data_IF_152074427323
#
_entry.id   IF_152074427323
#
_cell.length_a   1.000
_cell.length_b   1.000
_cell.length_c   1.000
_cell.angle_alpha   90.00
_cell.angle_beta   90.00
_cell.angle_gamma   90.00
#
_symmetry.space_group_name_H-M   'P 1'
#
loop_
_entity.id
_entity.type
_entity.pdbx_description
1 polymer ?
#
# COMPACT_ATOMS: atom_id res chain seq x y z
N UNK A 1 1.86 -12.31 35.78
CA UNK A 1 0.41 -12.29 35.34
C UNK A 1 -0.43 -11.28 35.66
N UNK A 2 -0.77 -10.17 35.02
CA UNK A 2 -1.20 -9.07 35.26
C UNK A 2 -2.68 -9.06 35.04
N UNK A 3 -3.70 -9.41 36.31
CA UNK A 3 -5.10 -9.65 35.56
C UNK A 3 -5.69 -8.04 35.67
N UNK A 4 -5.95 -7.29 34.28
CA UNK A 4 -6.75 -6.19 34.12
C UNK A 4 -8.34 -6.41 34.55
N UNK A 5 -8.86 -6.50 35.79
CA UNK A 5 -9.95 -5.97 36.06
C UNK A 5 -11.01 -4.90 35.75
N UNK A 6 -11.89 -4.87 35.46
CA UNK A 6 -12.53 -3.30 35.56
C UNK A 6 -12.52 -2.78 36.93
N UNK A 7 -11.80 -1.05 36.87
CA UNK A 7 -11.67 -0.18 37.77
C UNK A 7 -11.31 -0.17 39.08
N UNK A 8 -10.18 -1.18 39.57
CA UNK A 8 -9.11 -1.23 40.59
C UNK A 8 -7.77 -1.79 39.67
N UNK A 9 -6.68 -0.95 39.27
CA UNK A 9 -5.21 -1.61 39.42
C UNK A 9 -4.87 -2.10 40.79
N UNK A 10 -5.46 -3.43 40.91
CA UNK A 10 -4.59 -4.02 42.29
C UNK A 10 -3.17 -4.54 41.78
N UNK A 11 -2.44 -4.06 41.79
CA UNK A 11 -1.17 -4.76 41.88
C UNK A 11 -0.65 -5.29 43.58
N UNK A 12 -1.57 -6.72 44.35
CA UNK A 12 -1.55 -7.14 45.22
C UNK A 12 -0.28 -7.96 44.77
N UNK A 13 0.44 -7.59 44.46
CA UNK A 13 1.78 -9.22 44.72
C UNK A 13 2.74 -8.54 45.52
N UNK A 14 3.65 -9.62 46.11
CA UNK A 14 4.08 -9.54 47.48
C UNK A 14 5.45 -8.20 46.53
N UNK A 15 5.32 -8.52 45.26
CA UNK A 15 6.45 -6.92 45.00
C UNK A 15 5.96 -5.65 45.69
N UNK A 16 4.63 -5.24 45.17
CA UNK A 16 4.08 -3.91 44.85
C UNK A 16 2.97 -3.70 45.54
N UNK A 17 3.00 -2.30 46.69
CA UNK A 17 1.41 -2.10 47.11
C UNK A 17 0.24 -1.06 46.46
N UNK A 18 -0.79 -1.59 46.31
CA UNK A 18 -1.70 -0.17 46.08
C UNK A 18 -2.30 0.27 46.85
N UNK A 19 -2.52 1.78 47.31
CA UNK A 19 -3.44 2.56 48.15
C UNK A 19 -3.88 3.52 47.28
N UNK A 20 -5.14 3.97 47.47
CA UNK A 20 -5.69 4.91 47.52
C UNK A 20 -5.51 6.36 48.13
N UNK A 21 -5.19 7.69 47.89
CA UNK A 21 -4.38 8.87 48.40
C UNK A 21 -5.69 9.86 47.85
N UNK A 22 -6.19 10.85 49.19
CA UNK A 22 -6.84 11.73 49.06
C UNK A 22 -6.20 13.23 48.96
N UNK A 23 -5.10 13.32 49.40
CA UNK A 23 -4.21 14.66 49.47
C UNK A 23 -3.15 14.15 48.09
N UNK A 24 -3.03 14.39 47.32
CA UNK A 24 -2.08 14.07 46.45
C UNK A 24 -2.10 15.89 45.84
N UNK A 25 -0.84 16.27 45.53
CA UNK A 25 -0.47 17.33 44.94
C UNK A 25 -1.02 18.12 43.70
N UNK A 26 -1.23 16.68 43.28
CA UNK A 26 -2.03 17.11 41.36
C UNK A 26 -3.45 15.76 41.90
N UNK A 27 -4.63 16.68 41.61
CA UNK A 27 -5.53 16.81 42.31
C UNK A 27 -6.39 15.66 41.63
N UNK A 28 -5.57 15.36 40.20
CA UNK A 28 -5.90 14.17 39.49
C UNK A 28 -5.13 12.96 39.50
N UNK A 29 -4.74 12.67 40.25
CA UNK A 29 -3.88 11.27 41.52
C UNK A 29 -4.25 10.87 42.25
N UNK A 30 -5.10 9.53 42.73
CA UNK A 30 -6.07 9.27 43.53
C UNK A 30 -5.37 7.76 44.21
N UNK A 31 -4.14 7.33 43.24
CA UNK A 31 -4.05 5.64 43.35
C UNK A 31 -2.25 5.88 43.97
N UNK A 32 -1.82 5.65 44.13
CA UNK A 32 -0.05 5.41 44.61
C UNK A 32 0.38 3.80 44.43
N UNK A 33 1.32 3.31 43.57
CA UNK A 33 1.56 2.44 43.49
C UNK A 33 2.86 2.58 44.30
N UNK A 34 3.39 1.53 45.36
CA UNK A 34 4.68 1.39 45.90
C UNK A 34 5.33 -0.01 46.20
N UNK A 35 6.37 0.10 45.63
CA UNK A 35 7.38 -1.38 45.10
C UNK A 35 7.92 -1.77 46.41
N UNK A 36 7.38 -2.97 46.74
CA UNK A 36 8.42 -3.47 48.19
C UNK A 36 9.53 -4.42 47.42
N UNK A 37 10.19 -3.95 46.46
CA UNK A 37 11.28 -4.97 46.39
C UNK A 37 12.39 -4.20 46.64
N UNK A 38 13.74 -4.72 46.55
CA UNK A 38 14.64 -4.80 47.84
C UNK A 38 16.07 -5.31 47.08
N UNK A 39 17.24 -4.66 47.36
CA UNK A 39 18.20 -4.80 46.65
C UNK A 39 18.66 -6.22 46.54
N UNK A 40 18.02 -7.17 46.57
CA UNK A 40 18.29 -8.72 47.04
C UNK A 40 17.20 -9.06 45.65
N UNK A 41 16.57 -8.80 45.35
CA UNK A 41 15.49 -8.78 44.10
C UNK A 41 16.55 -8.74 42.63
N UNK A 42 18.09 -8.00 42.92
CA UNK A 42 18.02 -7.22 41.66
C UNK A 42 19.49 -7.77 41.39
N UNK A 43 20.20 -8.08 40.47
CA UNK A 43 21.51 -8.43 40.40
C UNK A 43 22.02 -7.46 39.14
N UNK A 44 23.34 -6.91 39.44
CA UNK A 44 24.07 -6.11 38.41
C UNK A 44 24.27 -6.45 37.00
N UNK A 45 23.30 -5.93 36.08
CA UNK A 45 23.27 -6.29 35.04
C UNK A 45 24.56 -6.51 33.78
N UNK A 46 25.36 -5.83 34.53
CA UNK A 46 26.99 -5.85 34.09
C UNK A 46 27.95 -6.89 34.58
N UNK A 47 27.98 -6.93 35.56
CA UNK A 47 28.87 -8.26 36.29
C UNK A 47 28.28 -9.10 37.07
N UNK A 48 26.79 -8.89 37.28
CA UNK A 48 26.48 -10.08 37.92
C UNK A 48 26.00 -9.96 39.46
N UNK A 49 27.38 -9.16 40.14
CA UNK A 49 27.28 -9.09 41.62
C UNK A 49 26.25 -8.34 42.24
N UNK A 50 26.21 -8.14 43.81
CA UNK A 50 25.17 -7.57 44.50
C UNK A 50 24.99 -6.38 44.25
N UNK A 51 23.96 -5.67 44.48
CA UNK A 51 23.41 -4.44 44.62
C UNK A 51 23.36 -4.30 45.98
N UNK A 52 23.25 -2.62 46.74
CA UNK A 52 22.34 -2.04 47.24
C UNK A 52 21.67 -0.82 46.84
N UNK A 53 21.04 -0.52 47.63
CA UNK A 53 19.81 0.71 48.32
C UNK A 53 20.90 2.17 47.53
N UNK A 54 19.82 2.60 46.56
CA UNK A 54 20.75 3.63 46.35
C UNK A 54 19.81 5.17 47.06
N UNK A 55 19.00 4.72 46.50
CA UNK A 55 17.66 6.06 46.68
C UNK A 55 16.27 5.25 46.08
N UNK A 56 15.17 6.35 46.66
CA UNK A 56 14.14 6.27 46.06
C UNK A 56 13.98 6.86 44.87
N UNK A 57 12.79 6.85 43.93
CA UNK A 57 11.82 7.89 43.06
C UNK A 57 10.46 7.90 43.43
N UNK A 58 9.98 9.09 42.97
CA UNK A 58 8.65 9.03 42.62
C UNK A 58 8.50 9.80 41.07
N UNK A 59 7.23 9.18 40.59
CA UNK A 59 7.09 9.65 38.97
C UNK A 59 5.62 9.32 39.09
N UNK A 60 4.91 10.63 38.09
CA UNK A 60 3.28 10.83 37.99
C UNK A 60 3.54 9.77 36.37
N UNK A 61 2.57 8.63 36.33
CA UNK A 61 2.56 8.35 35.21
C UNK A 61 1.04 8.38 34.50
N UNK A 62 0.37 9.06 33.25
CA UNK A 62 -0.43 8.96 32.62
C UNK A 62 -1.41 8.23 32.39
N UNK A 63 -2.70 7.59 33.54
CA UNK A 63 -3.77 6.47 33.03
C UNK A 63 -4.72 7.05 32.31
N UNK A 64 -5.36 5.92 31.99
CA UNK A 64 -6.97 5.88 31.09
C UNK A 64 -8.04 6.96 31.99
N UNK A 65 -8.43 7.43 31.93
CA UNK A 65 -9.61 8.45 32.50
C UNK A 65 -10.76 7.29 32.67
N UNK A 66 -11.32 7.69 34.03
CA UNK A 66 -12.46 6.97 34.23
C UNK A 66 -13.65 7.35 33.80
N UNK A 67 -13.60 8.81 33.48
CA UNK A 67 -15.00 9.45 32.65
C UNK A 67 -14.35 10.21 31.37
N UNK A 68 -15.02 10.69 29.95
CA UNK A 68 -14.31 11.78 29.21
C UNK A 68 -14.19 12.92 30.09
N UNK A 69 -12.91 13.84 29.08
CA UNK A 69 -12.41 15.07 29.20
C UNK A 69 -11.72 15.18 31.01
N UNK A 70 -11.79 13.87 31.94
CA UNK A 70 -10.84 13.77 32.94
C UNK A 70 -9.57 13.42 32.99
N UNK A 71 -8.40 14.05 33.61
CA UNK A 71 -7.04 13.71 33.76
C UNK A 71 -7.17 12.27 34.96
N UNK A 72 -6.48 11.49 34.22
CA UNK A 72 -5.69 10.22 35.89
C UNK A 72 -4.42 10.21 35.84
N UNK A 73 -3.63 10.12 36.68
CA UNK A 73 -2.78 9.65 37.20
C UNK A 73 -2.25 9.03 38.08
N UNK A 74 -1.04 8.01 38.20
CA UNK A 74 -0.97 7.49 39.17
C UNK A 74 0.22 7.47 39.98
N UNK A 75 0.62 7.47 40.84
CA UNK A 75 1.91 8.39 41.35
C UNK A 75 2.30 6.51 41.62
N UNK A 76 4.07 6.36 40.96
CA UNK A 76 4.58 4.87 41.27
C UNK A 76 6.20 5.39 41.80
N UNK A 77 6.18 5.09 43.64
CA UNK A 77 7.34 4.57 43.90
C UNK A 77 7.86 3.58 43.96
N UNK A 78 9.46 3.90 43.54
CA UNK A 78 10.35 2.33 43.09
C UNK A 78 11.38 2.70 43.60
N UNK A 79 12.84 2.35 43.73
CA UNK A 79 14.12 2.56 44.25
C UNK A 79 15.27 2.47 43.00
N UNK A 80 15.78 3.01 43.70
CA UNK A 80 17.12 2.82 42.77
C UNK A 80 18.69 2.07 43.48
N UNK A 81 19.13 1.39 42.57
CA UNK A 81 20.14 0.05 43.18
C UNK A 81 21.45 0.82 42.86
N UNK A 82 22.48 -0.02 43.26
CA UNK A 82 24.10 0.64 42.76
C UNK A 82 24.66 -0.84 43.23
N UNK A 83 25.31 -1.21 42.10
CA UNK A 83 26.71 -2.22 42.06
C UNK A 83 27.63 -2.60 43.42
N UNK A 84 27.76 -3.22 43.87
CA UNK A 84 29.00 -2.97 45.09
C UNK A 84 29.99 -3.42 44.09
N UNK A 85 30.30 -3.78 43.53
CA UNK A 85 31.46 -3.98 42.34
C UNK A 85 31.71 -2.93 41.48
N UNK A 86 31.28 -2.75 40.79
CA UNK A 86 31.34 -2.25 39.36
C UNK A 86 30.56 -0.57 39.23
N UNK A 87 30.25 -0.12 40.43
CA UNK A 87 29.35 1.11 40.82
C UNK A 87 28.30 1.11 39.44
N UNK A 88 27.96 0.32 38.55
CA UNK A 88 26.78 0.65 37.76
C UNK A 88 25.28 0.27 38.60
N UNK A 89 24.76 1.88 38.08
CA UNK A 89 23.25 2.05 38.79
C UNK A 89 22.04 1.57 38.09
N UNK A 90 21.27 1.17 38.54
CA UNK A 90 19.99 0.93 37.68
C UNK A 90 18.81 1.31 38.39
N UNK A 91 17.64 1.92 38.19
CA UNK A 91 16.48 2.48 38.17
C UNK A 91 15.41 1.20 37.82
N UNK A 92 14.87 0.79 38.60
CA UNK A 92 13.55 -0.31 38.72
C UNK A 92 12.66 0.16 38.28
N UNK A 93 12.07 -1.51 36.94
CA UNK A 93 10.99 -0.66 36.22
C UNK A 93 10.13 -0.35 36.91
N UNK A 94 9.40 0.41 36.18
CA UNK A 94 7.48 0.55 36.45
C UNK A 94 6.60 -0.43 36.15
N UNK A 95 6.31 -1.36 36.70
CA UNK A 95 5.44 -2.34 35.47
C UNK A 95 4.51 -1.88 35.02
N UNK A 96 3.39 -1.03 35.47
CA UNK A 96 2.46 -0.35 34.59
C UNK A 96 2.50 0.54 33.40
N UNK A 97 3.81 1.00 33.46
CA UNK A 97 4.55 1.94 32.98
C UNK A 97 4.39 1.16 31.11
N UNK A 98 3.70 1.97 29.89
CA UNK A 98 4.37 1.76 28.39
C UNK A 98 6.01 2.04 28.22
N UNK A 99 7.07 1.31 27.42
CA UNK A 99 8.31 1.56 27.48
C UNK A 99 8.47 3.31 26.89
N UNK A 100 9.44 3.85 27.23
CA UNK A 100 9.85 5.08 26.63
C UNK A 100 9.16 6.29 26.70
N UNK A 101 7.60 6.16 27.52
CA UNK A 101 6.64 7.26 27.85
C UNK A 101 6.30 6.86 28.96
N UNK A 102 5.74 8.10 29.52
CA UNK A 102 4.78 8.38 30.73
C UNK A 102 3.39 7.84 31.02
N UNK A 103 2.89 6.77 30.33
CA UNK A 103 1.26 6.31 30.30
C UNK A 103 1.73 4.89 30.95
N UNK A 104 0.31 4.65 31.19
CA UNK A 104 0.07 3.52 31.10
C UNK A 104 -0.49 2.44 30.14
N UNK A 105 -0.06 0.90 30.68
CA UNK A 105 -0.29 0.05 29.35
C UNK A 105 -1.64 0.32 28.74
N UNK A 106 -2.98 0.29 29.42
CA UNK A 106 -4.04 0.63 29.34
C UNK A 106 -4.19 1.66 28.58
N UNK A 107 -3.56 3.16 28.99
CA UNK A 107 -3.75 4.05 27.91
C UNK A 107 -3.14 3.89 26.57
N UNK A 108 -2.02 3.30 26.65
CA UNK A 108 -1.30 2.55 25.52
C UNK A 108 -2.07 2.27 24.48
N UNK A 109 -3.12 1.09 25.37
CA UNK A 109 -3.93 0.42 24.45
C UNK A 109 -4.93 0.59 24.02
N UNK A 110 -5.98 2.00 24.40
CA UNK A 110 -6.71 2.86 24.44
C UNK A 110 -6.05 4.16 22.93
N UNK A 111 -4.63 4.12 22.79
CA UNK A 111 -4.18 5.23 21.68
C UNK A 111 -4.16 4.12 20.98
N UNK A 112 -3.31 2.64 20.73
CA UNK A 112 -3.78 1.96 19.71
C UNK A 112 -4.87 1.58 18.97
N UNK A 113 -6.14 1.33 20.22
CA UNK A 113 -7.63 1.09 19.57
C UNK A 113 -7.62 2.41 18.55
N UNK A 114 -7.49 3.51 18.87
CA UNK A 114 -8.13 4.81 17.98
C UNK A 114 -7.23 4.96 16.88
N UNK A 115 -6.23 4.73 16.63
CA UNK A 115 -4.65 4.73 15.60
C UNK A 115 -5.71 3.31 14.63
N UNK A 116 -5.83 2.64 15.05
CA UNK A 116 -6.49 1.47 14.33
C UNK A 116 -7.77 1.65 13.83
N UNK A 117 -8.76 2.44 14.31
CA UNK A 117 -10.05 3.13 14.03
C UNK A 117 -9.81 4.50 13.20
N UNK A 118 -8.21 4.98 12.27
CA UNK A 118 -7.80 5.38 11.43
C UNK A 118 -7.73 7.04 11.97
N UNK A 119 -7.99 7.31 13.22
CA UNK A 119 -7.68 8.61 13.87
C UNK A 119 -6.49 9.11 14.50
N UNK A 120 -5.84 10.21 13.71
CA UNK A 120 -4.64 11.02 13.74
C UNK A 120 -4.55 11.21 14.92
N UNK A 121 -2.83 11.02 15.08
CA UNK A 121 -2.06 11.29 16.62
C UNK A 121 -2.30 12.59 16.95
N UNK A 122 -2.38 13.64 16.29
CA UNK A 122 -2.98 14.78 16.70
C UNK A 122 -4.36 15.04 17.01
N UNK A 123 -5.14 14.39 16.89
CA UNK A 123 -6.25 14.30 17.43
C UNK A 123 -6.85 13.63 18.30
N UNK A 124 -5.63 12.30 18.35
CA UNK A 124 -5.57 11.64 19.92
C UNK A 124 -4.98 12.51 21.23
N UNK A 125 -4.04 13.40 20.24
CA UNK A 125 -3.18 14.08 21.42
C UNK A 125 -3.71 15.20 21.77
N UNK A 126 -5.08 15.33 21.29
CA UNK A 126 -5.93 16.49 21.71
C UNK A 126 -7.05 16.07 22.68
N UNK A 127 -7.08 14.50 22.47
CA UNK A 127 -8.39 13.77 22.95
C UNK A 127 -7.88 13.67 24.48
N UNK A 128 -6.87 12.89 24.27
CA UNK A 128 -6.26 12.31 25.67
C UNK A 128 -5.51 13.37 26.44
N UNK A 129 -4.79 14.28 25.78
CA UNK A 129 -3.96 15.60 26.32
C UNK A 129 -2.54 14.39 26.63
N UNK A 130 -2.15 13.93 25.38
CA UNK A 130 -1.05 12.76 25.74
C UNK A 130 -0.41 13.86 24.48
N UNK A 131 1.25 13.67 24.58
CA UNK A 131 2.31 14.39 23.82
C UNK A 131 2.09 13.92 22.85
N UNK A 132 2.20 14.19 20.98
CA UNK A 132 2.30 13.42 20.02
C UNK A 132 3.52 12.83 19.90
N UNK A 133 4.25 13.21 20.25
CA UNK A 133 5.61 12.44 20.14
C UNK A 133 5.77 10.83 21.33
N UNK A 134 4.79 10.65 22.39
CA UNK A 134 4.66 9.51 23.40
C UNK A 134 3.97 8.54 22.50
N UNK A 135 2.52 9.66 21.36
CA UNK A 135 2.18 8.59 20.97
C UNK A 135 2.55 7.90 19.78
N UNK A 136 3.49 8.76 19.31
CA UNK A 136 4.34 8.08 18.07
C UNK A 136 5.34 6.75 18.47
N UNK A 137 5.86 7.18 19.90
CA UNK A 137 6.48 5.88 20.54
C UNK A 137 6.01 4.95 21.03
N UNK A 138 5.08 4.69 21.15
CA UNK A 138 3.73 3.74 21.69
C UNK A 138 3.16 2.91 20.33
N UNK A 139 2.77 4.29 19.15
CA UNK A 139 2.86 3.09 18.07
C UNK A 139 4.15 2.51 17.61
N UNK A 140 4.89 3.01 17.35
CA UNK A 140 6.71 2.79 16.70
C UNK A 140 6.72 1.48 17.67
N UNK A 141 6.43 0.93 18.59
CA UNK A 141 6.86 0.46 19.77
C UNK A 141 5.93 -0.92 19.57
N UNK A 142 4.91 -1.10 19.46
CA UNK A 142 3.57 -1.81 18.63
C UNK A 142 3.95 -2.69 17.49
N UNK A 143 4.15 -1.58 16.46
CA UNK A 143 3.94 -1.88 15.24
C UNK A 143 5.43 -3.09 15.29
N UNK A 144 7.19 -2.45 15.76
CA UNK A 144 8.06 -3.41 15.91
C UNK A 144 7.69 -4.26 16.40
N UNK A 145 7.37 -4.61 17.99
CA UNK A 145 7.04 -6.06 18.44
C UNK A 145 5.87 -7.00 17.35
N UNK A 146 4.87 -6.52 16.76
CA UNK A 146 4.28 -6.91 16.33
C UNK A 146 5.10 -7.39 15.24
N UNK A 147 5.61 -6.82 14.23
CA UNK A 147 5.74 -7.34 13.01
C UNK A 147 7.25 -8.67 13.56
N UNK A 148 7.95 -8.22 14.20
CA UNK A 148 8.97 -9.31 15.03
C UNK A 148 8.61 -10.49 15.00
N UNK A 149 7.25 -10.89 15.99
CA UNK A 149 6.73 -11.99 16.74
C UNK A 149 6.45 -13.01 15.69
N UNK A 150 5.58 -11.69 14.19
CA UNK A 150 5.14 -12.32 13.11
C UNK A 150 6.51 -13.02 12.56
N UNK A 151 7.48 -12.25 11.72
CA UNK A 151 8.78 -12.50 11.33
C UNK A 151 9.16 -13.61 11.88
N UNK A 152 9.31 -13.85 13.71
CA UNK A 152 9.58 -14.95 14.63
C UNK A 152 8.91 -16.35 13.43
N UNK A 153 7.37 -16.23 13.59
CA UNK A 153 6.36 -17.23 13.31
C UNK A 153 6.95 -17.56 12.26
N UNK A 154 7.45 -16.82 11.13
CA UNK A 154 7.52 -17.07 9.81
C UNK A 154 8.78 -17.89 9.37
N UNK A 155 9.67 -17.54 10.09
CA UNK A 155 11.15 -18.15 10.65
C UNK A 155 11.18 -19.68 11.22
N UNK A 156 10.71 -19.56 12.84
CA UNK A 156 10.05 -20.87 13.04
C UNK A 156 9.25 -21.90 12.14
N UNK A 157 8.49 -21.70 11.39
CA UNK A 157 7.70 -22.94 10.50
C UNK A 157 8.53 -22.67 9.24
N UNK A 158 9.61 -22.28 8.65
CA UNK A 158 10.46 -22.51 7.59
C UNK A 158 9.80 -21.64 6.40
N UNK A 159 8.72 -20.79 6.90
CA UNK A 159 8.21 -20.22 5.75
C UNK A 159 8.42 -19.55 4.16
N UNK A 160 8.19 -19.72 3.56
CA UNK A 160 8.53 -19.59 1.71
C UNK A 160 7.57 -19.22 0.98
N UNK A 161 7.09 -17.64 0.60
CA UNK A 161 6.32 -17.39 -0.09
C UNK A 161 6.76 -18.06 -2.01
N UNK A 162 5.19 -18.07 -2.08
CA UNK A 162 5.39 -19.40 -3.42
C UNK A 162 4.65 -18.07 -4.42
N UNK A 163 4.23 -16.92 -4.53
CA UNK A 163 3.98 -15.98 -4.82
C UNK A 163 3.85 -14.74 -4.45
N UNK A 164 4.46 -14.00 -5.18
CA UNK A 164 4.64 -12.43 -5.25
C UNK A 164 3.72 -11.43 -5.51
N UNK A 165 3.26 -10.01 -5.47
CA UNK A 165 2.95 -8.67 -6.33
C UNK A 165 3.99 -8.08 -5.69
N UNK A 166 4.06 -7.27 -7.08
CA UNK A 166 5.14 -6.17 -7.29
C UNK A 166 4.42 -4.75 -7.52
N UNK A 167 4.38 -3.77 -7.14
CA UNK A 167 3.47 -2.46 -7.33
C UNK A 167 3.89 -1.47 -7.07
N UNK A 168 3.36 -0.29 -7.39
CA UNK A 168 4.14 1.33 -7.19
C UNK A 168 3.08 1.63 -6.46
N UNK A 169 3.49 3.05 -5.53
CA UNK A 169 2.73 3.69 -5.43
C UNK A 169 3.05 5.09 -5.09
N UNK A 170 2.19 6.34 -5.14
CA UNK A 170 3.15 7.45 -5.40
C UNK A 170 2.79 8.02 -3.52
N UNK A 171 3.74 8.62 -3.39
CA UNK A 171 4.55 8.87 -2.42
C UNK A 171 3.81 10.56 -1.91
N UNK A 172 4.16 11.56 -3.26
CA UNK A 172 4.02 12.72 -3.25
C UNK A 172 3.09 13.40 -4.83
N UNK A 173 2.48 14.56 -4.70
CA UNK A 173 2.06 14.78 -6.04
C UNK A 173 4.10 15.18 -6.50
N UNK A 174 4.16 14.82 -8.09
CA UNK A 174 5.24 15.18 -8.50
C UNK A 174 6.53 14.28 -8.36
N UNK A 175 6.03 12.94 -8.68
CA UNK A 175 6.78 11.76 -9.53
C UNK A 175 7.37 11.24 -8.64
N UNK A 176 7.54 11.02 -6.79
CA UNK A 176 8.32 10.50 -5.73
C UNK A 176 7.09 9.51 -5.31
N UNK A 177 7.85 8.10 -6.06
CA UNK A 177 6.99 6.79 -5.95
C UNK A 177 7.98 6.29 -4.85
N UNK A 178 7.08 4.81 -4.43
CA UNK A 178 7.66 4.08 -3.48
C UNK A 178 7.35 2.24 -4.22
N UNK A 179 8.04 1.44 -4.06
CA UNK A 179 7.57 0.41 -4.44
C UNK A 179 7.04 -0.97 -3.37
N UNK A 180 6.39 -1.70 -3.29
CA UNK A 180 5.95 -2.61 -2.43
C UNK A 180 5.64 -3.79 -2.87
N UNK A 181 6.63 -5.17 -2.63
CA UNK A 181 6.38 -6.18 -2.68
C UNK A 181 5.76 -7.04 -1.41
N UNK A 182 4.26 -7.93 -2.21
CA UNK A 182 3.35 -8.34 -1.22
C UNK A 182 3.54 -9.92 -1.44
N UNK A 183 3.55 -10.56 -0.44
CA UNK A 183 3.22 -12.14 -0.17
C UNK A 183 1.69 -12.46 -0.53
N UNK A 184 1.23 -13.02 -1.61
CA UNK A 184 -0.37 -13.09 -2.33
C UNK A 184 -0.74 -14.15 -1.08
N UNK A 185 0.20 -14.65 -0.60
CA UNK A 185 -0.58 -15.96 0.58
C UNK A 185 -0.94 -15.38 1.53
N UNK A 186 -0.12 -14.42 2.14
CA UNK A 186 -0.54 -13.97 3.00
C UNK A 186 -1.29 -12.46 3.20
N UNK A 187 -1.28 -12.20 2.54
CA UNK A 187 -1.00 -10.65 2.05
C UNK A 187 0.04 -9.50 2.83
N UNK A 188 0.73 -10.19 3.44
CA UNK A 188 1.89 -9.31 4.12
C UNK A 188 2.30 -8.71 3.57
N UNK A 189 2.77 -7.59 3.23
CA UNK A 189 3.98 -6.82 2.68
C UNK A 189 5.52 -7.16 3.16
N UNK A 190 5.96 -8.21 2.56
CA UNK A 190 7.53 -8.23 2.75
C UNK A 190 8.14 -7.12 2.76
N UNK A 191 8.26 -6.34 2.03
CA UNK A 191 9.17 -5.28 1.66
C UNK A 191 8.02 -3.93 1.02
N UNK A 192 8.76 -2.66 1.35
CA UNK A 192 8.35 -1.47 1.13
C UNK A 192 9.30 -0.28 1.24
N UNK A 193 10.01 0.56 -0.12
CA UNK A 193 11.12 1.11 -0.36
C UNK A 193 11.07 2.13 -1.28
N UNK A 194 11.67 3.11 -1.29
CA UNK A 194 12.03 4.34 -1.64
C UNK A 194 12.22 4.12 -3.74
N UNK A 195 11.30 4.84 -4.11
CA UNK A 195 11.82 4.68 -5.81
C UNK A 195 11.24 3.59 -6.55
N UNK A 196 11.74 3.87 -7.88
CA UNK A 196 10.96 2.33 -8.69
C UNK A 196 12.51 2.48 -9.23
N UNK A 197 13.11 2.98 -9.37
CA UNK A 197 14.33 2.50 -10.29
C UNK A 197 14.97 0.62 -10.16
N UNK A 198 16.03 0.54 -10.74
CA UNK A 198 16.50 -0.36 -10.53
C UNK A 198 17.93 -0.67 -9.50
N UNK A 199 18.31 0.54 -9.20
CA UNK A 199 19.32 0.55 -7.74
C UNK A 199 17.82 0.31 -6.70
N UNK A 200 16.98 1.34 -6.40
CA UNK A 200 15.81 1.80 -5.48
C UNK A 200 15.29 0.14 -5.25
N UNK A 201 14.76 -0.80 -6.62
CA UNK A 201 14.45 -1.82 -6.28
C UNK A 201 15.06 -3.26 -5.65
N UNK A 202 16.43 -3.28 -5.91
CA UNK A 202 17.94 -3.95 -5.87
C UNK A 202 17.99 -4.26 -4.48
N UNK A 203 17.33 -2.86 -3.67
CA UNK A 203 17.60 -3.09 -2.25
C UNK A 203 16.37 -4.20 -1.01
N UNK A 204 15.46 -4.39 -2.04
CA UNK A 204 14.57 -5.81 -2.12
C UNK A 204 15.55 -7.18 -1.71
N UNK A 205 15.96 -7.40 -2.68
CA UNK A 205 16.74 -8.93 -2.67
C UNK A 205 17.89 -9.12 -1.85
N UNK A 206 18.82 -7.48 -1.83
CA UNK A 206 19.74 -7.32 -0.63
C UNK A 206 18.82 -7.64 0.90
N UNK A 207 17.95 -6.82 1.12
CA UNK A 207 17.30 -6.93 2.26
C UNK A 207 16.94 -8.69 2.58
N UNK A 208 15.77 -8.96 2.11
CA UNK A 208 14.96 -10.11 2.26
C UNK A 208 16.55 -11.46 2.53
N UNK A 209 16.93 -11.28 1.53
CA UNK A 209 17.81 -12.95 1.34
C UNK A 209 17.32 -13.83 -0.13
N UNK A 210 18.02 -14.27 -0.73
CA UNK A 210 17.61 -15.29 -1.43
C UNK A 210 17.19 -16.73 -1.24
N UNK A 211 17.21 -17.04 0.18
CA UNK A 211 16.70 -18.18 1.15
C UNK A 211 15.65 -18.33 1.40
N UNK A 212 15.07 -16.68 1.05
CA UNK A 212 13.40 -16.55 1.45
C UNK A 212 12.24 -16.66 0.29
N UNK A 213 13.05 -16.66 -1.13
CA UNK A 213 12.68 -16.53 -2.18
C UNK A 213 12.61 -18.09 -2.79
N UNK A 214 13.49 -18.90 -2.21
CA UNK A 214 13.47 -20.38 -2.98
C UNK A 214 12.62 -21.33 -3.21
N UNK A 215 11.70 -21.24 -2.70
CA UNK A 215 10.38 -21.44 -3.18
C UNK A 215 9.51 -20.78 -4.39
N UNK A 216 9.82 -19.23 -4.71
CA UNK A 216 9.08 -18.74 -5.48
C UNK A 216 8.26 -19.49 -6.47
N UNK A 217 7.73 -19.48 -7.05
CA UNK A 217 6.91 -20.13 -8.37
C UNK A 217 6.58 -19.25 -9.24
N UNK A 218 5.90 -17.89 -9.05
CA UNK A 218 5.68 -16.81 -10.07
C UNK A 218 5.46 -15.47 -8.74
N UNK A 219 5.80 -14.31 -9.90
CA UNK A 219 5.57 -13.14 -9.87
C UNK A 219 4.52 -12.17 -10.58
N UNK A 220 3.89 -11.69 -10.21
CA UNK A 220 2.67 -10.98 -10.48
C UNK A 220 3.70 -9.48 -10.54
N UNK A 221 3.14 -8.91 -11.41
CA UNK A 221 4.16 -7.44 -11.71
C UNK A 221 3.43 -6.66 -12.94
N UNK A 222 3.95 -4.81 -13.27
CA UNK A 222 3.60 -4.59 -13.93
C UNK A 222 4.49 -4.97 -14.88
N UNK A 223 4.75 -4.04 -16.16
CA UNK A 223 5.99 -4.16 -17.18
C UNK A 223 7.01 -3.48 -16.95
N UNK A 224 7.44 -2.98 -15.72
CA UNK A 224 8.63 -2.23 -14.97
C UNK A 224 9.76 -3.11 -15.76
N UNK A 225 10.10 -2.43 -16.82
CA UNK A 225 11.94 -3.35 -17.23
C UNK A 225 12.77 -2.85 -15.92
N UNK A 226 12.63 -2.45 -15.19
CA UNK A 226 13.68 -2.26 -13.98
C UNK A 226 13.36 -3.60 -13.33
N UNK A 227 12.32 -3.87 -12.58
CA UNK A 227 11.77 -5.34 -11.74
C UNK A 227 11.98 -6.22 -12.77
N UNK A 228 11.58 -6.52 -14.14
CA UNK A 228 11.66 -7.75 -15.02
C UNK A 228 13.67 -8.24 -15.10
N UNK A 229 14.51 -7.24 -15.16
CA UNK A 229 15.93 -7.18 -15.21
C UNK A 229 16.19 -7.62 -14.02
N UNK A 230 15.41 -7.21 -12.85
CA UNK A 230 16.11 -7.84 -11.16
C UNK A 230 15.61 -9.03 -10.97
N UNK A 231 14.02 -9.32 -11.40
CA UNK A 231 13.66 -10.68 -11.42
C UNK A 231 14.34 -11.81 -12.04
N UNK A 232 14.73 -11.56 -13.56
CA UNK A 232 15.78 -12.20 -14.57
C UNK A 232 17.32 -12.58 -13.60
N UNK A 233 17.44 -11.37 -12.88
CA UNK A 233 19.31 -11.62 -12.46
C UNK A 233 19.16 -12.05 -10.92
N UNK A 234 17.97 -12.29 -10.18
CA UNK A 234 18.70 -12.73 -9.04
C UNK A 234 17.28 -13.79 -8.99
N UNK A 235 16.36 -13.99 -9.47
CA UNK A 235 15.62 -15.14 -9.65
C UNK A 235 15.12 -15.76 -10.99
N UNK A 236 16.20 -15.97 -11.64
CA UNK A 236 16.00 -16.40 -12.88
C UNK A 236 14.75 -17.36 -13.44
N UNK A 237 15.03 -18.31 -12.49
CA UNK A 237 14.00 -19.46 -13.14
C UNK A 237 12.01 -19.27 -12.97
N UNK A 238 12.25 -17.79 -12.34
CA UNK A 238 10.78 -17.49 -11.80
C UNK A 238 10.14 -16.73 -13.12
N UNK A 239 9.20 -17.31 -13.27
CA UNK A 239 8.24 -17.03 -13.76
C UNK A 239 7.42 -15.55 -13.90
N UNK A 240 7.46 -14.65 -14.82
CA UNK A 240 6.83 -12.61 -14.45
C UNK A 240 5.30 -13.58 -14.98
N UNK A 241 4.46 -12.75 -14.50
CA UNK A 241 3.13 -13.07 -15.08
C UNK A 241 2.63 -11.37 -14.96
N UNK A 242 2.26 -10.88 -16.00
CA UNK A 242 2.00 -9.70 -16.24
C UNK A 242 0.51 -9.09 -16.01
N UNK A 243 0.27 -8.20 -15.63
CA UNK A 243 -1.33 -7.81 -14.70
C UNK A 243 -2.20 -7.72 -15.83
N UNK A 244 -3.26 -8.19 -15.86
CA UNK A 244 -3.77 -7.68 -16.58
C UNK A 244 -4.69 -6.77 -17.17
N UNK A 245 -4.83 -5.73 -15.82
CA UNK A 245 -5.67 -4.72 -15.54
C UNK A 245 -4.52 -3.25 -16.27
N UNK A 246 -3.23 -3.71 -15.89
CA UNK A 246 -1.78 -2.53 -16.47
C UNK A 246 -1.79 -2.83 -17.83
N UNK A 247 -1.68 -3.74 -18.44
CA UNK A 247 -1.48 -4.18 -19.81
C UNK A 247 -2.98 -3.62 -20.41
N UNK A 248 -4.45 -3.76 -20.09
CA UNK A 248 -5.27 -3.30 -20.58
C UNK A 248 -5.77 -1.53 -20.51
N UNK A 249 -5.44 -1.22 -19.04
CA UNK A 249 -5.51 0.31 -19.43
C UNK A 249 -3.95 0.94 -20.26
N UNK A 250 -3.04 0.45 -20.51
CA UNK A 250 -2.00 0.67 -21.20
C UNK A 250 -2.52 0.51 -22.84
N UNK A 251 -3.08 -0.47 -23.54
CA UNK A 251 -3.56 -0.75 -24.72
C UNK A 251 -4.75 0.47 -24.94
N UNK A 252 -5.47 0.54 -23.45
CA UNK A 252 -6.79 2.14 -24.01
C UNK A 252 -6.27 3.13 -23.83
N UNK A 253 -4.92 3.38 -23.28
CA UNK A 253 -4.50 4.77 -23.93
C UNK A 253 -3.77 5.16 -24.63
N UNK A 254 -2.93 4.33 -25.00
CA UNK A 254 -1.84 4.52 -25.77
C UNK A 254 -1.96 4.04 -27.50
N UNK A 255 -2.94 2.78 -27.95
CA UNK A 255 -3.44 2.33 -28.93
C UNK A 255 -5.04 3.29 -29.21
N UNK A 256 -5.90 2.80 -28.70
CA UNK A 256 -7.26 3.06 -28.25
C UNK A 256 -7.54 4.55 -28.26
N UNK A 257 -7.07 5.33 -27.13
CA UNK A 257 -7.20 6.55 -27.22
C UNK A 257 -6.18 7.49 -28.42
N UNK A 258 -5.44 7.02 -28.86
CA UNK A 258 -4.58 7.52 -29.96
C UNK A 258 -4.91 7.47 -30.95
N UNK A 259 -5.37 6.83 -31.45
CA UNK A 259 -6.42 6.38 -33.33
C UNK A 259 -7.47 7.19 -33.01
N UNK A 260 -8.19 7.08 -31.99
CA UNK A 260 -9.60 7.65 -31.63
C UNK A 260 -8.86 9.34 -31.69
N UNK A 261 -7.97 9.74 -31.26
CA UNK A 261 -8.15 11.20 -31.33
C UNK A 261 -7.80 11.74 -32.98
N UNK A 262 -6.57 10.45 -33.58
CA UNK A 262 -6.12 10.55 -34.94
C UNK A 262 -7.44 10.69 -35.55
N UNK A 263 -8.23 9.92 -35.75
CA UNK A 263 -9.80 10.04 -36.21
C UNK A 263 -10.37 11.37 -36.34
N UNK A 264 -10.50 11.47 -34.98
CA UNK A 264 -11.16 12.90 -34.65
C UNK A 264 -10.42 13.92 -35.26
N UNK A 265 -9.06 14.25 -35.47
CA UNK A 265 -8.65 15.15 -35.95
C UNK A 265 -8.69 15.31 -37.82
N UNK A 266 -9.29 14.15 -38.12
CA UNK A 266 -9.15 13.97 -39.43
C UNK A 266 -10.26 14.84 -39.99
N UNK A 267 -11.58 14.66 -39.02
CA UNK A 267 -12.02 15.08 -39.50
C UNK A 267 -12.14 16.49 -38.92
N UNK A 268 -11.82 17.39 -38.28
CA UNK A 268 -11.50 18.24 -37.67
C UNK A 268 -10.72 19.10 -39.02
N UNK A 269 -10.02 18.70 -39.54
CA UNK A 269 -9.21 18.97 -40.62
C UNK A 269 -9.71 19.41 -41.79
N UNK A 270 -11.07 18.27 -42.02
CA UNK A 270 -11.56 18.06 -43.46
C UNK A 270 -12.75 19.76 -43.31
N UNK A 271 -13.22 20.02 -41.84
CA UNK A 271 -14.19 20.35 -42.13
C UNK A 271 -13.35 21.94 -41.68
N UNK A 272 -12.21 22.35 -41.68
CA UNK A 272 -10.94 23.54 -41.57
C UNK A 272 -11.24 23.51 -42.60
N UNK A 273 -10.62 22.60 -43.89
CA UNK A 273 -10.58 23.31 -45.11
C UNK A 273 -12.02 23.48 -46.25
N UNK A 274 -13.12 22.56 -45.99
CA UNK A 274 -14.45 22.67 -46.32
C UNK A 274 -14.91 24.65 -45.94
N UNK A 275 -14.41 24.59 -44.60
CA UNK A 275 -14.82 25.94 -44.03
C UNK A 275 -13.65 27.06 -44.97
N UNK A 276 -12.80 27.01 -45.33
CA UNK A 276 -11.84 27.94 -46.04
C UNK A 276 -12.26 27.63 -47.74
N UNK A 277 -12.77 26.42 -48.56
CA UNK A 277 -13.37 26.67 -49.64
C UNK A 277 -14.86 27.25 -49.93
N UNK A 278 -15.58 27.42 -48.65
CA UNK A 278 -16.54 27.85 -48.52
C UNK A 278 -16.36 29.78 -48.87
N UNK A 279 -14.92 30.03 -48.51
CA UNK A 279 -14.64 31.85 -48.64
C UNK A 279 -13.99 31.94 -50.05
N UNK A 280 -13.58 30.66 -50.65
CA UNK A 280 -12.71 30.73 -52.24
C UNK A 280 -13.63 31.07 -52.99
N UNK A 281 -15.02 30.23 -53.15
CA UNK A 281 -16.10 29.64 -54.04
C UNK A 281 -16.79 30.56 -53.91
N UNK A 282 -17.40 31.57 -55.33
CA UNK A 282 -18.20 32.12 -55.58
C UNK A 282 -19.47 31.84 -55.78
N UNK A 283 -19.57 30.31 -55.99
CA UNK A 283 -20.68 29.57 -56.17
C UNK A 283 -21.67 29.69 -54.93
N UNK A 284 -22.89 30.09 -54.76
CA UNK A 284 -23.92 30.16 -53.65
C UNK A 284 -24.14 28.50 -53.59
N UNK A 285 -24.77 27.44 -53.98
CA UNK A 285 -24.90 26.30 -53.86
C UNK A 285 -23.97 25.35 -53.42
N UNK A 286 -22.45 25.95 -54.11
CA UNK A 286 -21.43 25.16 -53.24
C UNK A 286 -20.55 25.51 -52.37
N UNK A 287 -21.10 27.21 -52.01
CA UNK A 287 -20.79 27.40 -50.19
C UNK A 287 -21.94 26.47 -49.21
N UNK A 288 -23.26 26.62 -50.37
CA UNK A 288 -24.17 25.65 -48.70
C UNK A 288 -24.00 24.22 -48.43
N UNK A 289 -23.48 23.61 -49.45
CA UNK A 289 -22.88 22.13 -49.77
C UNK A 289 -21.72 22.20 -48.64
N UNK A 290 -20.66 22.96 -48.95
CA UNK A 290 -19.43 22.71 -48.32
C UNK A 290 -19.70 23.45 -46.30
N UNK A 291 -20.80 24.32 -46.79
CA UNK A 291 -20.94 24.75 -45.03
C UNK A 291 -21.68 23.50 -44.54
N UNK A 292 -22.58 22.21 -44.84
CA UNK A 292 -23.62 21.55 -44.58
C UNK A 292 -22.71 20.66 -44.18
N UNK A 293 -21.68 20.30 -45.01
CA UNK A 293 -20.71 19.25 -44.74
C UNK A 293 -19.85 19.49 -43.33
N UNK A 294 -18.96 20.86 -43.77
CA UNK A 294 -18.27 21.40 -42.61
C UNK A 294 -19.00 20.82 -41.24
N UNK A 295 -20.44 21.13 -41.38
CA UNK A 295 -20.79 20.86 -39.59
C UNK A 295 -20.64 19.32 -39.21
N UNK A 296 -21.04 18.68 -40.18
CA UNK A 296 -20.88 17.50 -40.44
C UNK A 296 -19.66 16.96 -39.82
N UNK A 297 -18.55 17.16 -40.39
CA UNK A 297 -17.00 17.15 -39.82
C UNK A 297 -16.84 17.29 -38.15
N UNK A 298 -17.70 18.85 -38.21
CA UNK A 298 -17.60 19.22 -37.07
C UNK A 298 -18.36 18.14 -35.55
N UNK A 299 -19.35 18.21 -36.03
CA UNK A 299 -20.22 16.76 -35.39
C UNK A 299 -19.51 15.56 -35.07
N UNK A 300 -18.62 14.51 -36.03
CA UNK A 300 -18.14 13.60 -36.38
C UNK A 300 -17.13 13.74 -35.26
N UNK A 301 -16.02 14.93 -35.21
CA UNK A 301 -15.21 15.61 -34.16
C UNK A 301 -15.42 15.29 -32.54
N UNK A 302 -16.53 15.68 -33.09
CA UNK A 302 -17.09 16.54 -31.54
C UNK A 302 -17.44 14.74 -30.76
N UNK A 303 -18.22 13.79 -31.44
CA UNK A 303 -18.51 12.52 -31.46
C UNK A 303 -17.49 11.87 -31.15
N UNK A 304 -16.49 11.42 -31.97
CA UNK A 304 -15.23 10.95 -31.58
C UNK A 304 -14.57 11.25 -30.21
N UNK A 305 -14.62 12.52 -29.82
CA UNK A 305 -13.96 13.08 -28.67
C UNK A 305 -14.46 12.84 -27.15
N UNK A 306 -15.93 12.24 -27.86
CA UNK A 306 -16.72 12.33 -26.58
C UNK A 306 -16.95 10.34 -26.33
N UNK A 307 -16.23 9.39 -26.90
CA UNK A 307 -16.53 8.16 -27.46
C UNK A 307 -15.33 7.41 -26.30
N UNK A 308 -14.57 7.89 -25.77
CA UNK A 308 -13.69 7.38 -24.96
C UNK A 308 -14.50 6.63 -24.12
N UNK A 309 -15.44 6.57 -23.45
CA UNK A 309 -15.25 5.56 -22.60
C UNK A 309 -16.46 4.62 -22.63
N UNK A 310 -17.04 4.97 -24.02
CA UNK A 310 -17.60 3.60 -24.87
C UNK A 310 -16.94 2.57 -25.71
N UNK A 311 -15.74 3.37 -25.81
CA UNK A 311 -15.02 2.45 -26.60
C UNK A 311 -14.45 1.36 -25.53
N UNK A 312 -14.10 2.00 -24.43
CA UNK A 312 -13.18 1.24 -23.50
C UNK A 312 -13.80 0.48 -22.31
N UNK A 313 -15.08 0.58 -22.47
CA UNK A 313 -15.72 0.06 -21.85
C UNK A 313 -16.51 -1.68 -22.34
N UNK A 314 -16.90 -2.33 -21.04
CA UNK A 314 -16.36 -4.01 -21.39
C UNK A 314 -17.54 -4.01 -22.28
N UNK A 315 -17.93 -5.12 -23.27
CA UNK A 315 -19.73 -5.24 -24.10
C UNK A 315 -20.87 -5.33 -23.10
N UNK A 316 -20.63 -6.34 -22.28
CA UNK A 316 -21.04 -6.58 -20.93
C UNK A 316 -22.26 -5.56 -20.09
N UNK A 317 -21.03 -4.56 -20.16
CA UNK A 317 -21.80 -2.90 -19.10
C UNK A 317 -22.17 -1.99 -20.42
N UNK A 318 -22.80 -2.57 -21.40
CA UNK A 318 -22.99 -1.38 -22.66
C UNK A 318 -24.61 -1.88 -22.41
N UNK A 319 -25.06 -0.40 -22.33
CA UNK A 319 -26.91 -0.53 -22.46
C UNK A 319 -27.05 -0.45 -24.36
N UNK A 320 -28.07 -0.76 -24.39
CA UNK A 320 -28.40 -0.85 -26.60
C UNK A 320 -28.12 0.18 -27.01
N UNK A 321 -28.59 1.31 -26.40
CA UNK A 321 -27.95 2.40 -27.19
C UNK A 321 -26.55 3.22 -27.24
N UNK A 322 -25.61 2.50 -26.31
CA UNK A 322 -24.46 2.50 -26.19
C UNK A 322 -23.77 1.28 -27.39
N UNK A 323 -24.38 0.38 -27.16
CA UNK A 323 -23.69 -0.94 -28.56
C UNK A 323 -24.29 0.11 -29.58
N UNK A 324 -25.56 0.10 -30.20
CA UNK A 324 -25.69 0.85 -31.38
C UNK A 324 -24.88 2.00 -31.94
N UNK A 325 -24.30 3.25 -30.89
CA UNK A 325 -23.66 4.19 -30.86
C UNK A 325 -21.90 3.58 -31.58
N UNK A 326 -21.39 2.22 -30.64
CA UNK A 326 -20.47 1.88 -30.70
C UNK A 326 -20.38 1.36 -32.32
N UNK A 327 -21.48 0.75 -32.69
CA UNK A 327 -21.12 -0.16 -33.83
C UNK A 327 -21.51 0.68 -34.78
N UNK A 328 -22.36 2.31 -35.00
CA UNK A 328 -22.31 3.32 -36.26
C UNK A 328 -20.42 3.77 -35.85
N UNK A 329 -20.03 4.12 -35.15
CA UNK A 329 -18.53 4.94 -34.87
C UNK A 329 -17.81 3.57 -35.40
N UNK A 330 -17.76 2.57 -34.99
CA UNK A 330 -16.83 1.21 -35.91
C UNK A 330 -17.07 1.34 -37.37
N UNK A 331 -18.59 1.38 -37.49
CA UNK A 331 -18.46 1.43 -39.20
C UNK A 331 -17.96 2.29 -39.98
N UNK A 332 -17.91 3.52 -39.34
CA UNK A 332 -16.99 4.72 -40.01
C UNK A 332 -15.41 4.76 -39.77
N UNK A 333 -15.04 3.94 -39.19
CA UNK A 333 -13.83 4.20 -38.69
C UNK A 333 -13.14 3.10 -38.64
N UNK A 334 -12.57 2.52 -40.22
CA UNK A 334 -11.71 1.24 -39.92
C UNK A 334 -10.45 1.18 -38.76
N UNK A 335 -9.59 1.93 -38.87
CA UNK A 335 -8.75 1.65 -37.77
C UNK A 335 -9.00 1.75 -36.82
N UNK A 336 -9.83 2.27 -35.81
CA UNK A 336 -10.57 2.25 -34.50
C UNK A 336 -11.24 0.62 -34.43
N UNK A 337 -11.95 0.26 -35.47
CA UNK A 337 -12.55 -1.00 -35.64
C UNK A 337 -11.89 -2.14 -35.27
N UNK A 338 -10.18 -2.17 -36.16
CA UNK A 338 -9.57 -2.90 -36.05
C UNK A 338 -8.85 -2.71 -34.41
N UNK A 339 -8.45 -1.71 -34.26
CA UNK A 339 -8.00 -1.58 -32.97
C UNK A 339 -9.18 -2.03 -31.51
N UNK A 340 -10.51 -1.97 -31.72
CA UNK A 340 -11.87 -2.49 -30.64
C UNK A 340 -11.54 -4.35 -30.99
N UNK A 341 -11.41 -4.75 -32.32
CA UNK A 341 -11.66 -6.04 -32.35
C UNK A 341 -9.96 -6.42 -31.79
N UNK A 342 -8.84 -5.91 -31.80
CA UNK A 342 -7.51 -6.52 -31.21
C UNK A 342 -8.09 -5.92 -29.20
N UNK A 343 -8.52 -5.49 -29.14
CA UNK A 343 -8.98 -5.12 -27.51
C UNK A 343 -9.93 -6.41 -26.96
N UNK A 344 -10.60 -6.58 -27.95
CA UNK A 344 -11.54 -7.55 -27.50
C UNK A 344 -10.75 -8.87 -27.11
N UNK A 345 -9.41 -9.04 -28.41
CA UNK A 345 -9.21 -10.36 -28.72
C UNK A 345 -8.28 -10.50 -27.83
N UNK A 346 -7.07 -9.19 -27.10
CA UNK A 346 -6.69 -9.72 -25.70
C UNK A 346 -7.06 -9.37 -24.49
N UNK A 347 -8.72 -9.42 -24.14
CA UNK A 347 -9.69 -9.39 -23.75
C UNK A 347 -9.89 -11.36 -23.34
N UNK A 348 -10.00 -11.43 -24.24
CA UNK A 348 -10.13 -13.49 -24.58
C UNK A 348 -9.03 -13.89 -24.05
N UNK A 349 -7.81 -13.87 -24.36
CA UNK A 349 -6.25 -14.21 -24.37
C UNK A 349 -6.17 -14.69 -23.02
N UNK A 350 -6.76 -13.10 -22.16
CA UNK A 350 -6.59 -13.57 -20.33
C UNK A 350 -7.70 -14.39 -19.88
N UNK A 351 -8.35 -14.61 -20.25
CA UNK A 351 -9.25 -15.86 -19.84
C UNK A 351 -8.81 -17.28 -20.23
N UNK A 352 -7.78 -17.50 -21.18
CA UNK A 352 -7.19 -19.06 -21.31
C UNK A 352 -6.53 -19.71 -19.97
N UNK A 353 -6.79 -20.80 -19.78
CA UNK A 353 -5.97 -21.82 -19.21
C UNK A 353 -5.05 -22.70 -19.21
N UNK A 354 -5.19 -22.36 -20.63
CA UNK A 354 -3.83 -23.46 -21.27
C UNK A 354 -2.52 -22.40 -21.94
N UNK A 355 -1.57 -23.18 -21.35
CA UNK A 355 -0.32 -22.14 -21.72
C UNK A 355 0.24 -21.84 -22.86
N UNK A 356 0.07 -23.55 -23.67
CA UNK A 356 0.12 -23.13 -25.47
C UNK A 356 -0.85 -22.63 -25.98
N UNK A 357 -1.72 -22.55 -25.45
CA UNK A 357 -2.88 -21.94 -26.35
C UNK A 357 -2.69 -20.39 -25.87
N UNK A 358 -2.35 -20.03 -24.69
CA UNK A 358 -2.26 -18.39 -24.60
C UNK A 358 -1.16 -18.36 -24.97
N UNK A 359 0.10 -19.16 -24.95
CA UNK A 359 1.28 -18.55 -26.24
C UNK A 359 0.93 -18.17 -27.53
N UNK A 360 0.52 -19.34 -28.11
CA UNK A 360 0.17 -19.50 -29.58
C UNK A 360 -0.97 -18.01 -30.06
N UNK A 361 -2.38 -18.11 -29.20
CA UNK A 361 -3.04 -16.51 -29.03
C UNK A 361 -2.13 -15.29 -28.89
N UNK A 362 -1.37 -14.95 -27.77
CA UNK A 362 -0.77 -14.25 -28.09
C UNK A 362 0.36 -13.78 -28.46
N UNK A 363 0.67 -14.88 -29.61
CA UNK A 363 1.86 -14.76 -30.79
C UNK A 363 1.19 -14.22 -31.71
N UNK A 364 -0.18 -14.63 -32.71
CA UNK A 364 -1.12 -14.46 -33.08
C UNK A 364 -1.78 -12.64 -33.46
N UNK A 365 -1.69 -12.59 -32.01
CA UNK A 365 -2.32 -10.97 -31.33
C UNK A 365 -1.06 -10.35 -31.93
N UNK A 366 -0.30 -10.43 -32.02
CA UNK A 366 1.42 -9.91 -31.79
C UNK A 366 1.27 -9.27 -33.04
N UNK A 367 1.61 -10.54 -34.20
CA UNK A 367 1.54 -10.87 -35.73
C UNK A 367 1.06 -9.82 -36.05
N UNK A 368 -0.65 -9.84 -35.70
CA UNK A 368 -1.80 -8.95 -36.27
C UNK A 368 -1.44 -7.78 -35.99
N UNK A 369 -1.00 -7.46 -34.83
CA UNK A 369 -0.70 -5.93 -34.47
C UNK A 369 0.10 -5.23 -35.24
N UNK A 370 1.50 -5.66 -35.82
CA UNK A 370 2.66 -5.52 -36.55
C UNK A 370 2.24 -5.76 -38.10
N UNK A 371 1.07 -5.94 -38.43
CA UNK A 371 1.01 -6.23 -40.04
C UNK A 371 -0.32 -5.25 -39.89
N UNK A 372 -0.76 -4.78 -38.72
CA UNK A 372 -2.42 -4.19 -38.95
C UNK A 372 -2.08 -2.41 -39.61
N UNK A 373 -0.59 -2.21 -39.82
CA UNK A 373 -0.50 -0.81 -40.83
C UNK A 373 -0.77 0.58 -39.89
N UNK A 374 -1.59 -0.05 -38.55
CA UNK A 374 -1.69 1.27 -37.12
C UNK A 374 -0.45 1.76 -36.62
N UNK A 375 0.20 3.06 -37.04
CA UNK A 375 1.24 2.97 -35.97
C UNK A 375 1.17 3.21 -34.57
N UNK A 376 0.26 3.55 -34.05
CA UNK A 376 -0.09 3.36 -32.08
C UNK A 376 -0.04 1.01 -32.09
N UNK A 377 -0.37 0.74 -32.55
CA UNK A 377 -0.95 -0.39 -32.43
C UNK A 377 0.47 -1.44 -33.05
N UNK A 378 1.43 -1.22 -34.27
CA UNK A 378 2.52 -1.53 -34.64
C UNK A 378 3.59 -1.47 -33.19
N UNK A 379 3.66 0.20 -32.72
CA UNK A 379 4.26 -0.13 -31.72
C UNK A 379 4.09 -0.55 -30.47
N UNK A 380 2.75 -0.83 -30.06
CA UNK A 380 2.41 -1.63 -28.56
C UNK A 380 3.26 -2.87 -29.01
N UNK A 381 2.28 -3.45 -30.08
CA UNK A 381 2.52 -4.75 -30.41
C UNK A 381 4.09 -4.99 -30.24
N UNK A 382 5.03 -4.55 -31.16
CA UNK A 382 6.44 -4.82 -31.31
C UNK A 382 7.20 -4.26 -29.94
N UNK A 383 6.12 -3.57 -28.69
CA UNK A 383 6.82 -3.62 -27.22
C UNK A 383 6.76 -4.98 -26.39
N UNK A 384 5.43 -5.46 -26.95
CA UNK A 384 4.74 -6.54 -26.30
C UNK A 384 5.61 -8.04 -26.68
N UNK A 385 6.09 -8.22 -28.12
CA UNK A 385 6.83 -9.24 -28.52
C UNK A 385 7.71 -9.73 -27.62
N UNK A 386 8.46 -9.15 -26.71
CA UNK A 386 9.88 -10.01 -25.92
C UNK A 386 9.45 -9.57 -24.91
N UNK A 387 7.98 -9.90 -24.57
CA UNK A 387 7.05 -10.11 -23.21
C UNK A 387 6.28 -11.36 -23.08
N UNK A 388 6.28 -11.95 -24.79
CA UNK A 388 4.94 -12.94 -24.53
C UNK A 388 4.79 -13.70 -23.63
N UNK A 389 6.14 -15.05 -23.14
CA UNK A 389 6.31 -15.39 -22.34
C UNK A 389 5.19 -14.90 -21.18
N UNK A 390 5.31 -13.94 -20.46
CA UNK A 390 4.82 -12.99 -19.24
C UNK A 390 3.22 -12.87 -19.75
N UNK A 391 2.93 -12.57 -20.71
CA UNK A 391 1.73 -12.74 -21.06
C UNK A 391 0.97 -13.59 -20.96
N UNK A 392 1.55 -15.02 -21.36
CA UNK A 392 0.60 -16.05 -21.36
C UNK A 392 0.83 -17.01 -20.23
N UNK A 393 1.58 -16.59 -19.43
CA UNK A 393 2.56 -16.72 -18.08
C UNK A 393 0.93 -16.92 -17.05
N UNK A 394 -0.04 -16.38 -17.05
CA UNK A 394 -1.24 -16.02 -16.55
C UNK A 394 -1.80 -17.18 -16.20
N UNK A 395 -1.65 -18.73 -17.76
CA UNK A 395 -2.39 -19.14 -17.90
C UNK A 395 -2.40 -20.34 -16.48
N UNK A 396 -0.46 -20.53 -16.55
CA UNK A 396 0.12 -21.35 -15.96
C UNK A 396 -0.38 -20.55 -14.31
N UNK A 397 -0.34 -19.25 -13.86
CA UNK A 397 -0.58 -19.01 -12.63
C UNK A 397 -1.29 -17.63 -12.25
N UNK A 398 -2.49 -18.30 -12.02
CA UNK A 398 -4.03 -17.49 -12.06
C UNK A 398 -3.41 -16.32 -11.24
N UNK A 399 -2.64 -15.45 -11.17
CA UNK A 399 -2.17 -14.50 -9.72
C UNK A 399 -2.21 -12.82 -10.86
N UNK A 400 -2.60 -11.99 -9.65
CA UNK A 400 -2.33 -10.77 -10.36
C UNK A 400 -2.30 -9.94 -9.20
N UNK A 401 -2.26 -8.20 -9.24
CA UNK A 401 -1.94 -7.47 -8.37
C UNK A 401 -3.15 -7.08 -7.49
N UNK A 402 -3.99 -7.67 -8.02
CA UNK A 402 -5.53 -6.50 -7.40
C UNK A 402 -5.50 -6.61 -5.75
N UNK A 403 -4.92 -7.84 -5.00
CA UNK A 403 -4.64 -7.92 -3.72
C UNK A 403 -4.03 -6.81 -3.08
N UNK A 404 -2.61 -6.48 -4.10
CA UNK A 404 -1.77 -5.38 -3.87
C UNK A 404 -2.65 -4.12 -4.00
N UNK A 405 -3.16 -3.94 -5.52
CA UNK A 405 -3.90 -2.49 -5.99
C UNK A 405 -4.79 -1.67 -4.74
N UNK A 406 -5.31 -3.25 -3.77
CA UNK A 406 -6.63 -3.21 -2.75
C UNK A 406 -6.17 -2.42 -1.42
N UNK A 407 -4.74 -3.26 -1.37
CA UNK A 407 -3.90 -2.43 -0.33
C UNK A 407 -3.29 -1.42 -0.64
N UNK A 408 -3.00 -1.07 -1.77
CA UNK A 408 -2.39 0.74 -2.32
C UNK A 408 -3.85 1.78 -1.89
N UNK A 409 -4.46 1.01 -1.80
CA UNK A 409 -5.73 2.29 -1.35
C UNK A 409 -5.78 2.34 -0.33
N UNK A 410 -5.58 1.06 0.70
CA UNK A 410 -5.46 1.22 2.23
C UNK A 410 -3.63 2.59 2.72
N UNK A 411 -2.92 2.21 1.77
CA UNK A 411 -1.82 2.93 1.93
C UNK A 411 -2.00 4.28 1.57
N UNK A 412 -2.92 4.78 0.60
CA UNK A 412 -3.76 6.53 0.28
C UNK A 412 -4.56 6.69 1.58
N UNK A 413 -5.29 5.96 2.30
CA UNK A 413 -6.03 6.48 3.58
C UNK A 413 -4.86 6.71 5.10
N UNK A 414 -3.72 5.83 4.82
CA UNK A 414 -3.06 6.21 6.09
C UNK A 414 -2.07 7.16 5.77
N UNK A 415 -1.65 7.80 4.82
CA UNK A 415 -1.01 8.86 4.44
C UNK A 415 -1.93 9.87 3.79
N UNK A 416 -3.46 9.77 4.23
CA UNK A 416 -4.13 11.34 4.11
C UNK A 416 -4.59 11.75 5.43
N UNK A 417 -4.42 10.39 6.43
CA UNK A 417 -4.61 10.31 7.97
C UNK A 417 -3.69 11.25 8.56
N UNK A 418 -2.72 11.02 8.59
CA UNK A 418 -1.19 11.24 8.98
C UNK A 418 -0.81 12.73 7.97
N UNK A 419 -1.40 13.38 7.15
CA UNK A 419 -1.51 14.36 6.38
C UNK A 419 0.43 14.21 5.44
N UNK A 420 0.68 12.86 5.13
CA UNK A 420 2.03 12.88 4.89
C UNK A 420 3.04 12.44 6.13
N UNK A 421 3.89 12.10 5.64
CA UNK A 421 5.00 11.38 6.56
C UNK A 421 6.18 11.54 6.10
N UNK A 422 7.08 12.65 6.61
CA UNK A 422 8.37 13.10 6.49
C UNK A 422 9.45 11.77 6.87
N UNK A 423 9.51 10.97 8.08
CA UNK A 423 10.27 9.69 8.07
C UNK A 423 9.75 8.49 7.00
N UNK A 424 10.18 7.84 6.51
CA UNK A 424 9.98 6.82 5.57
C UNK A 424 9.99 5.44 6.09
N UNK A 425 11.15 5.92 6.90
CA UNK A 425 10.99 4.12 7.54
C UNK A 425 10.30 4.01 8.71
N UNK A 426 9.85 5.01 9.49
CA UNK A 426 8.23 5.03 10.07
C UNK A 426 6.87 4.65 9.11
N UNK A 427 6.78 5.01 8.24
CA UNK A 427 5.92 5.03 7.26
C UNK A 427 6.01 3.41 6.60
N UNK A 428 6.92 2.90 6.37
CA UNK A 428 7.10 1.75 5.52
C UNK A 428 7.00 0.71 6.66
N UNK A 429 7.38 0.79 7.80
CA UNK A 429 7.22 0.14 9.13
C UNK A 429 5.63 0.33 9.24
N UNK A 430 5.20 1.20 9.48
CA UNK A 430 2.95 1.23 9.36
C UNK A 430 2.57 0.70 8.60
N UNK A 431 3.08 0.75 6.75
CA UNK A 431 2.55 0.00 5.75
C UNK A 431 2.84 -1.81 6.22
N UNK A 432 3.73 -1.57 6.31
CA UNK A 432 3.86 -3.72 6.94
C UNK A 432 2.72 -3.71 7.89
N UNK A 433 3.29 -3.25 9.14
CA UNK A 433 2.04 -3.10 10.10
C UNK A 433 0.55 -3.37 9.71
N UNK A 434 0.63 -2.66 9.27
CA UNK A 434 -1.20 -2.79 8.68
C UNK A 434 -1.85 -3.84 7.23
N UNK A 435 -0.52 -4.37 7.56
CA UNK A 435 -0.60 -5.82 5.99
C UNK A 435 -0.66 -7.05 7.30
N UNK A 436 0.01 -6.96 8.20
CA UNK A 436 -0.44 -8.22 9.45
C UNK A 436 -1.71 -8.96 9.38
N UNK A 437 -1.49 -10.16 9.12
CA UNK A 437 -2.73 -11.42 9.04
C UNK A 437 -3.50 -10.78 10.55
N UNK A 438 -5.01 -10.70 11.08
CA UNK A 438 -5.44 -10.31 11.99
C UNK A 438 -5.01 -10.92 13.21
N UNK A 439 -4.57 -11.77 13.27
CA UNK A 439 -4.07 -12.64 14.24
C UNK A 439 -2.87 -12.04 15.04
N UNK A 440 -2.30 -11.04 14.09
CA UNK A 440 -1.12 -10.62 14.57
C UNK A 440 -0.90 -9.04 14.77
N UNK A 441 -2.15 -8.62 14.19
CA UNK A 441 -2.02 -6.93 14.44
C UNK A 441 -2.74 -6.77 15.83
N UNK A 442 -3.02 -7.44 16.81
CA UNK A 442 -3.32 -7.20 17.99
C UNK A 442 -2.46 -8.12 19.02
N UNK A 443 -1.29 -7.23 19.10
CA UNK A 443 -0.44 -8.25 20.19
C UNK A 443 -0.94 -8.25 21.53
N UNK A 444 -0.85 -9.58 22.17
CA UNK A 444 -1.20 -9.98 23.45
C UNK A 444 -0.20 -9.74 24.29
N UNK A 445 -0.39 -8.24 25.30
CA UNK A 445 0.65 -7.82 25.96
C UNK A 445 0.88 -8.99 26.90
N UNK A 446 1.98 -8.63 27.29
CA UNK A 446 2.57 -9.44 28.90
C UNK A 446 1.64 -9.36 29.95
#
# INVERSE_FOLDING_TARGET
>A
MLFYYHNEITFNCQYYRTENITNHPNPHCHTRVTSLRTARDFSCPHCHSRMYSYGAFSVLIKDFPDLPRQKKYIEFSGHRFRCTSCGETITEDIPCQCPFTRVTWDMALWIIHLLKCHTSISAISAMLSVHWSAIQKIQKHIMDKALAAFETCLKKSNYRPRYLAVDEFAIHKGHRYATCVMDLETGFILWAGLGRSMADFEHFFKSIGLSLLSRLKAVAMDMNASFNRLFQKYCPKVPIVYDRYHMQAQFGRDVMGAVRLEEAQKHRQEAEALKEYTKETNNPELQKMAREKSHEERKLYTELKKSRWILLKKDDHLNERQKTHLLDILSEHRDLAICYAMKQEMTRLFTLTDYEEALAGWTKWIQAGLESGIPALVKFARQKQKRIKGLAAHALYPINTGKLEGFNNKIKVLKRIGYGYRNMDYFFTLIRFHSLPKNYSSPKFP
#
